data_IF_187689170652
#
_entry.id   IF_187689170652
#
_cell.length_a   1.000
_cell.length_b   1.000
_cell.length_c   1.000
_cell.angle_alpha   90.00
_cell.angle_beta   90.00
_cell.angle_gamma   90.00
#
_symmetry.space_group_name_H-M   'P 1'
#
loop_
_entity.id
_entity.type
_entity.pdbx_description
1 polymer ?
#
# COMPACT_ATOMS: atom_id res chain seq x y z
N UNK A 1 -1.51 13.48 14.69
CA UNK A 1 -0.52 12.45 14.01
C UNK A 1 0.70 12.26 15.06
N UNK A 2 1.03 10.82 15.39
CA UNK A 2 2.39 10.23 16.63
C UNK A 2 3.05 10.04 15.29
N UNK A 3 4.10 10.66 16.10
CA UNK A 3 5.45 10.39 15.61
C UNK A 3 6.47 9.37 16.09
N UNK A 4 6.60 7.73 15.10
CA UNK A 4 7.17 6.91 16.22
C UNK A 4 8.15 6.75 15.58
N UNK A 5 9.53 6.60 16.25
CA UNK A 5 10.98 6.70 15.36
C UNK A 5 11.18 4.95 16.16
N UNK A 6 11.10 4.13 15.06
CA UNK A 6 11.81 3.00 14.82
C UNK A 6 13.23 2.63 14.58
N UNK A 7 13.43 2.91 15.49
CA UNK A 7 15.32 2.22 16.02
C UNK A 7 15.26 0.62 16.06
N UNK A 8 16.13 0.16 15.92
CA UNK A 8 16.54 -1.49 15.45
C UNK A 8 16.57 -2.42 16.87
N UNK A 9 15.49 -1.95 17.34
CA UNK A 9 14.98 -3.15 18.39
C UNK A 9 13.51 -3.50 18.51
N UNK A 10 13.58 -4.26 17.76
CA UNK A 10 11.59 -4.82 18.04
C UNK A 10 10.99 -3.58 18.81
N UNK A 11 10.01 -2.95 18.44
CA UNK A 11 9.05 -2.17 18.65
C UNK A 11 8.32 -3.70 19.45
N UNK A 12 8.56 -3.44 20.47
CA UNK A 12 7.90 -4.51 21.76
C UNK A 12 6.20 -3.49 21.66
N UNK A 13 5.34 -3.07 21.16
CA UNK A 13 4.25 -2.87 21.33
C UNK A 13 3.78 -4.36 22.52
N UNK A 14 4.16 -3.91 24.22
CA UNK A 14 3.39 -4.54 24.92
C UNK A 14 2.08 -4.44 25.02
N UNK A 15 1.33 -4.86 24.08
CA UNK A 15 -0.38 -5.36 23.98
C UNK A 15 -0.05 -6.88 24.10
N UNK A 16 -0.82 -7.12 25.44
CA UNK A 16 -1.53 -7.97 25.67
C UNK A 16 -3.03 -8.49 24.62
N UNK A 17 -2.89 -8.58 23.45
CA UNK A 17 -3.74 -9.50 22.77
C UNK A 17 -3.61 -9.37 21.88
N UNK A 18 -3.74 -11.21 21.05
CA UNK A 18 -3.19 -11.69 20.45
C UNK A 18 -3.92 -11.41 18.59
N UNK A 19 -4.13 -10.93 18.15
CA UNK A 19 -5.13 -10.33 17.32
C UNK A 19 -4.04 -8.98 16.75
N UNK A 20 -3.17 -8.40 17.12
CA UNK A 20 -2.58 -7.25 16.68
C UNK A 20 -1.61 -7.27 15.47
N UNK A 21 -0.90 -8.01 15.13
CA UNK A 21 0.27 -8.36 14.22
C UNK A 21 -0.56 -8.68 12.45
N UNK A 22 -1.70 -9.54 12.52
CA UNK A 22 -2.12 -9.36 11.52
C UNK A 22 -3.13 -7.90 11.15
N UNK A 23 -3.99 -7.57 11.86
CA UNK A 23 -4.19 -6.17 11.35
C UNK A 23 -2.95 -5.17 11.29
N UNK A 24 -1.81 -5.27 11.92
CA UNK A 24 -0.78 -4.45 11.57
C UNK A 24 -0.63 -4.91 10.10
N UNK A 25 -0.38 -5.95 9.76
CA UNK A 25 0.02 -6.57 8.41
C UNK A 25 -1.12 -5.97 7.51
N UNK A 26 -2.57 -6.22 7.57
CA UNK A 26 -3.92 -5.59 6.95
C UNK A 26 -3.89 -3.80 6.82
N UNK A 27 -3.38 -3.34 8.10
CA UNK A 27 -3.15 -2.01 7.92
C UNK A 27 -1.80 -1.11 7.30
N UNK A 28 -1.11 -1.81 6.97
CA UNK A 28 0.77 -1.36 6.86
C UNK A 28 0.83 -1.29 5.30
N UNK A 29 0.81 -2.78 4.96
CA UNK A 29 1.31 -4.01 4.00
C UNK A 29 0.45 -3.23 2.85
N UNK A 30 -0.17 -1.71 2.04
CA UNK A 30 -0.36 -1.67 1.19
C UNK A 30 -2.11 -1.23 1.53
N UNK A 31 -2.69 -1.05 0.54
CA UNK A 31 -4.46 -0.77 0.97
C UNK A 31 -5.36 -2.00 0.19
N UNK A 32 -4.68 -2.39 -1.04
CA UNK A 32 -5.74 -3.83 -1.29
C UNK A 32 -5.07 -4.70 -1.09
N UNK A 33 -6.36 -5.68 -1.20
CA UNK A 33 -6.91 -7.09 -0.39
C UNK A 33 -6.09 -7.79 -1.36
N UNK A 34 -5.74 -7.67 -2.67
CA UNK A 34 -5.28 -8.11 -3.69
C UNK A 34 -3.70 -7.97 -3.64
N UNK A 35 -3.02 -6.64 -3.09
CA UNK A 35 -1.69 -6.92 -2.60
C UNK A 35 -1.61 -7.79 -1.60
N UNK A 36 -2.38 -7.64 -0.65
CA UNK A 36 -2.42 -8.61 0.92
C UNK A 36 -2.21 -10.54 0.86
N UNK A 37 -3.36 -10.87 -0.34
CA UNK A 37 -3.39 -12.19 -0.88
C UNK A 37 -2.07 -12.37 -1.42
N UNK A 38 -1.75 -11.57 -2.53
CA UNK A 38 -0.83 -11.63 -3.42
C UNK A 38 0.64 -12.14 -2.80
N UNK A 39 1.24 -11.22 -1.59
CA UNK A 39 1.74 -11.32 -0.82
C UNK A 39 2.15 -13.27 -0.09
N UNK A 40 0.78 -12.98 0.54
CA UNK A 40 0.44 -14.32 1.29
C UNK A 40 0.52 -16.04 0.52
N UNK A 41 0.27 -15.39 -0.62
CA UNK A 41 -0.56 -17.22 -1.56
C UNK A 41 0.61 -17.40 -2.71
N UNK A 42 1.51 -16.41 -3.11
CA UNK A 42 2.32 -16.71 -4.52
C UNK A 42 4.06 -16.80 -3.66
N UNK A 43 4.71 -17.16 -4.82
CA UNK A 43 6.33 -17.22 -4.49
C UNK A 43 6.90 -15.96 -4.91
N UNK A 44 8.15 -15.45 -4.70
CA UNK A 44 8.57 -14.30 -4.90
C UNK A 44 8.39 -13.54 -6.19
N UNK A 45 8.94 -14.84 -7.23
CA UNK A 45 9.08 -14.45 -8.56
C UNK A 45 7.45 -14.11 -8.70
N UNK A 46 6.54 -14.52 -8.54
CA UNK A 46 5.57 -14.57 -8.85
C UNK A 46 4.96 -13.30 -8.63
N UNK A 47 5.26 -12.94 -7.02
CA UNK A 47 4.86 -12.34 -6.59
C UNK A 47 5.27 -10.28 -7.20
N UNK A 48 6.78 -10.51 -7.50
CA UNK A 48 7.30 -9.50 -8.63
C UNK A 48 6.69 -9.18 -9.77
N UNK A 49 5.94 -10.23 -10.04
CA UNK A 49 5.34 -10.31 -11.81
C UNK A 49 4.33 -9.97 -11.55
N UNK A 50 3.33 -9.99 -10.77
CA UNK A 50 2.02 -9.77 -10.21
C UNK A 50 1.99 -8.09 -10.00
N UNK A 51 3.08 -7.79 -9.37
CA UNK A 51 2.79 -6.27 -8.44
C UNK A 51 3.10 -5.47 -9.40
N UNK A 52 4.50 -5.30 -9.96
CA UNK A 52 4.95 -4.04 -10.97
C UNK A 52 5.22 -4.76 -12.44
N UNK A 53 5.91 -4.15 -13.42
CA UNK A 53 6.22 -4.05 -14.83
C UNK A 53 8.07 -3.96 -14.78
N UNK A 54 8.13 -2.76 -14.33
CA UNK A 54 9.30 -2.09 -14.11
C UNK A 54 9.12 -1.32 -12.67
N UNK A 55 10.35 -1.20 -12.45
CA UNK A 55 11.00 -0.20 -11.07
C UNK A 55 12.58 0.55 -10.97
N UNK A 56 12.73 1.31 -11.09
CA UNK A 56 13.92 1.83 -10.83
C UNK A 56 13.92 3.29 -9.82
N UNK A 57 15.12 3.38 -9.15
CA UNK A 57 15.96 4.60 -8.63
C UNK A 57 16.21 5.90 -9.33
N UNK A 58 15.45 6.81 -9.11
CA UNK A 58 15.49 8.15 -10.11
C UNK A 58 16.30 9.22 -9.47
N UNK A 59 16.47 9.09 -8.12
CA UNK A 59 17.14 9.50 -7.01
C UNK A 59 17.39 9.13 -6.08
N UNK A 60 18.03 9.22 -5.11
CA UNK A 60 18.66 8.77 -4.18
C UNK A 60 17.80 8.54 -2.52
N UNK A 61 16.55 8.95 -3.31
CA UNK A 61 15.01 8.50 -2.51
C UNK A 61 14.01 8.86 -2.85
N UNK A 62 14.12 8.76 -4.84
CA UNK A 62 12.73 8.78 -5.33
C UNK A 62 12.93 7.64 -5.73
N UNK A 63 11.86 6.69 -5.45
CA UNK A 63 11.88 5.82 -6.27
C UNK A 63 10.56 5.14 -7.04
N UNK A 64 10.95 5.12 -8.23
CA UNK A 64 9.45 4.47 -9.57
C UNK A 64 9.07 2.87 -9.72
N UNK A 65 7.99 3.03 -9.85
CA UNK A 65 7.56 1.79 -10.09
C UNK A 65 6.20 1.71 -11.07
N UNK A 66 6.57 1.16 -11.92
CA UNK A 66 4.95 0.75 -12.79
C UNK A 66 4.07 -0.50 -12.21
N UNK A 67 2.90 -0.27 -12.09
CA UNK A 67 2.12 -1.14 -11.66
C UNK A 67 1.60 -1.64 -12.81
N UNK A 68 1.05 -3.02 -12.45
CA UNK A 68 0.25 -4.07 -13.33
C UNK A 68 -0.99 -3.53 -12.75
N UNK A 69 -1.99 -4.30 -13.88
CA UNK A 69 -3.48 -3.74 -14.32
C UNK A 69 -4.19 -3.83 -12.52
N UNK A 70 -4.04 -4.82 -12.00
CA UNK A 70 -4.65 -5.55 -10.67
C UNK A 70 -4.46 -4.37 -9.42
N UNK A 71 -3.59 -3.66 -9.21
CA UNK A 71 -2.69 -2.95 -8.33
C UNK A 71 -3.50 -1.72 -8.15
N UNK A 72 -3.54 -1.21 -6.75
CA UNK A 72 -4.33 0.20 -6.72
C UNK A 72 -3.10 1.06 -6.38
N UNK A 73 -3.17 2.31 -6.85
CA UNK A 73 -2.42 3.29 -6.87
C UNK A 73 -2.07 3.60 -5.43
N UNK A 74 -2.76 3.08 -4.32
CA UNK A 74 -2.40 3.08 -2.78
C UNK A 74 -1.37 2.38 -2.68
N UNK A 75 -1.30 1.46 -3.12
CA UNK A 75 -0.24 0.59 -2.98
C UNK A 75 1.06 0.73 -3.26
N UNK A 76 1.22 1.57 -4.06
CA UNK A 76 2.66 1.92 -5.04
C UNK A 76 3.67 2.41 -3.90
N UNK A 77 3.87 2.83 -2.82
CA UNK A 77 4.77 3.36 -1.41
C UNK A 77 5.38 1.97 -1.09
N UNK A 78 4.15 0.54 -0.93
CA UNK A 78 4.74 -0.65 -0.49
C UNK A 78 5.53 -1.36 -1.51
N UNK A 79 4.89 -0.98 -2.76
CA UNK A 79 5.24 -2.12 -3.79
C UNK A 79 6.62 -1.31 -4.28
N UNK A 80 7.10 -0.20 -4.33
CA UNK A 80 7.97 0.12 -4.59
C UNK A 80 9.30 0.10 -4.15
N UNK A 81 9.30 -0.36 -2.90
CA UNK A 81 10.27 -0.50 -1.62
C UNK A 81 10.58 -1.65 -1.69
N UNK A 82 9.27 -2.69 -2.37
CA UNK A 82 9.35 -4.04 -2.48
C UNK A 82 10.35 -4.64 -3.31
N UNK A 83 9.92 -3.86 -4.53
CA UNK A 83 10.83 -3.86 -5.83
C UNK A 83 12.25 -3.14 -5.67
N UNK A 84 12.58 -2.19 -4.40
CA UNK A 84 14.10 -1.76 -5.00
C UNK A 84 14.72 -1.85 -3.35
N UNK A 85 13.74 -2.07 -2.22
CA UNK A 85 14.71 -1.96 -0.90
C UNK A 85 14.88 -3.20 -0.56
N UNK A 86 16.14 -3.75 -0.36
CA UNK A 86 16.54 -5.48 -0.05
C UNK A 86 15.70 -5.20 1.80
N UNK A 87 15.76 -4.30 2.30
CA UNK A 87 15.19 -4.60 3.65
C UNK A 87 13.54 -4.92 3.85
N UNK A 88 12.94 -4.54 3.19
CA UNK A 88 11.32 -4.50 2.31
C UNK A 88 11.90 -5.93 2.23
N UNK A 89 12.04 -6.37 1.58
CA UNK A 89 12.08 -7.95 0.62
C UNK A 89 12.17 -8.80 1.83
N UNK A 90 13.89 -8.66 2.66
CA UNK A 90 13.50 -9.57 3.94
C UNK A 90 12.57 -9.59 4.99
N UNK A 91 11.43 -8.40 4.80
CA UNK A 91 10.06 -8.16 5.58
C UNK A 91 9.53 -9.11 4.98
N UNK A 92 9.36 -8.99 4.17
CA UNK A 92 8.08 -10.15 3.22
C UNK A 92 8.32 -11.49 2.96
N UNK A 93 10.01 -11.96 3.04
CA UNK A 93 10.39 -13.03 3.11
C UNK A 93 10.36 -13.81 4.25
N UNK A 94 10.72 -12.86 5.36
CA UNK A 94 10.07 -13.44 6.74
C UNK A 94 8.50 -13.84 7.03
N UNK A 95 7.44 -13.46 6.11
CA UNK A 95 6.27 -13.32 6.48
C UNK A 95 6.12 -15.00 5.67
N UNK A 96 6.88 -15.04 4.67
CA UNK A 96 6.41 -16.52 3.56
C UNK A 96 7.30 -17.27 4.82
N UNK A 97 8.23 -17.25 4.85
CA UNK A 97 8.54 -18.22 5.91
C UNK A 97 8.25 -18.82 6.93
N UNK A 98 7.37 -18.04 7.08
CA UNK A 98 6.45 -18.46 8.72
C UNK A 98 5.10 -19.42 7.77
N UNK A 99 4.59 -19.14 6.92
CA UNK A 99 3.97 -19.85 6.24
C UNK A 99 3.77 -21.46 5.86
N UNK A 100 5.12 -20.94 4.95
CA UNK A 100 5.33 -22.61 4.89
C UNK A 100 5.63 -23.38 5.59
N UNK A 101 6.37 -22.70 6.70
CA UNK A 101 6.45 -24.27 8.51
C UNK A 101 5.63 -23.91 9.07
N UNK A 102 4.41 -23.34 8.49
CA UNK A 102 3.28 -23.52 9.67
C UNK A 102 1.99 -24.82 9.32
N UNK A 103 2.33 -25.74 7.73
CA UNK A 103 1.42 -26.91 7.80
C UNK A 103 0.93 -27.50 9.08
N UNK A 104 -0.22 -27.73 8.91
CA UNK A 104 -0.86 -28.01 10.07
C UNK A 104 -1.25 -27.68 11.45
N UNK A 105 -0.14 -26.55 11.81
CA UNK A 105 -0.58 -25.99 13.36
C UNK A 105 -1.33 -24.27 13.25
N UNK A 106 -1.29 -23.97 13.91
CA UNK A 106 -2.14 -22.41 14.40
C UNK A 106 -0.96 -21.90 14.58
N UNK A 107 -0.45 -20.97 13.76
CA UNK A 107 0.66 -20.21 13.36
C UNK A 107 0.46 -18.89 13.54
N UNK A 108 0.81 -18.06 14.59
CA UNK A 108 0.51 -16.46 14.64
C UNK A 108 1.53 -16.16 14.03
N UNK A 109 0.97 -14.84 12.71
CA UNK A 109 1.79 -14.38 11.59
C UNK A 109 2.31 -13.20 12.70
N UNK A 110 3.96 -13.55 12.71
CA UNK A 110 5.01 -12.31 13.26
C UNK A 110 5.19 -11.28 12.21
N UNK A 111 4.98 -9.99 12.15
CA UNK A 111 4.87 -8.82 11.27
C UNK A 111 5.59 -7.54 11.68
N UNK A 112 6.44 -7.23 11.27
CA UNK A 112 7.36 -5.97 11.71
C UNK A 112 6.80 -5.03 10.70
N UNK A 113 7.12 -3.51 10.93
CA UNK A 113 7.47 -2.33 9.77
C UNK A 113 8.20 -3.22 8.20
N UNK A 114 7.80 -2.65 7.32
CA UNK A 114 8.39 -3.05 6.16
C UNK A 114 9.89 -1.88 5.34
N UNK A 115 9.88 -0.98 6.11
CA UNK A 115 10.65 -0.05 6.02
C UNK A 115 11.75 0.31 7.01
N UNK A 116 13.04 1.23 7.37
CA UNK A 116 13.98 2.11 7.94
C UNK A 116 13.37 3.23 8.02
N UNK A 117 13.87 3.70 9.66
CA UNK A 117 13.21 5.32 9.81
C UNK A 117 12.68 5.49 9.65
N UNK A 118 12.13 6.85 9.90
CA UNK A 118 11.40 6.98 11.06
C UNK A 118 10.11 7.28 9.61
N UNK A 119 8.88 7.00 10.44
CA UNK A 119 7.27 7.47 9.61
C UNK A 119 6.63 7.65 10.24
N UNK A 120 5.41 8.60 9.70
CA UNK A 120 4.45 8.58 10.76
C UNK A 120 2.91 7.54 10.55
N UNK A 121 2.79 7.12 11.99
CA UNK A 121 1.53 6.34 11.90
C UNK A 121 0.44 7.27 12.47
N UNK A 122 -0.77 6.93 11.68
CA UNK A 122 -2.26 7.48 12.16
C UNK A 122 -2.91 6.39 12.93
N UNK A 123 -3.14 6.55 13.87
CA UNK A 123 -4.05 5.44 14.78
C UNK A 123 -4.98 6.37 15.31
N UNK A 124 -6.28 5.10 15.69
CA UNK A 124 -7.43 5.95 16.13
C UNK A 124 -7.46 4.84 18.11
N UNK A 125 -7.64 5.54 19.02
CA UNK A 125 -7.49 5.39 19.96
C UNK A 125 -8.07 6.28 21.17
N UNK A 126 -7.44 6.36 22.04
CA UNK A 126 -8.24 6.93 23.40
C UNK A 126 -7.04 8.01 24.02
N UNK A 127 -7.44 9.03 24.39
CA UNK A 127 -6.67 10.22 25.33
C UNK A 127 -6.72 9.25 27.00
N UNK A 128 -5.30 9.25 27.49
CA UNK A 128 -5.30 8.54 28.81
C UNK A 128 -4.64 10.02 29.91
N UNK A 129 -4.84 10.24 31.25
CA UNK A 129 -4.70 10.82 31.87
C UNK A 129 -4.41 12.50 31.80
N UNK A 130 -5.35 12.77 31.49
CA UNK A 130 -5.19 14.36 31.52
C UNK A 130 -5.06 15.47 30.30
N UNK A 131 -4.85 14.52 29.24
CA UNK A 131 -4.81 14.72 27.74
C UNK A 131 -2.92 14.41 27.32
N UNK A 132 -2.31 13.83 28.49
CA UNK A 132 -0.63 13.86 28.21
C UNK A 132 -0.36 12.27 27.27
N UNK A 133 -0.76 11.39 27.75
CA UNK A 133 -0.97 10.27 26.80
C UNK A 133 -1.91 9.48 25.44
N UNK A 134 -1.26 9.52 24.95
CA UNK A 134 -2.47 8.52 23.76
C UNK A 134 -2.24 7.15 23.73
N UNK A 135 -3.42 6.19 23.50
CA UNK A 135 -3.29 5.09 23.58
C UNK A 135 -4.08 4.55 21.99
N UNK A 136 -2.92 4.59 21.45
CA UNK A 136 -3.30 4.17 20.00
C UNK A 136 -4.06 2.30 20.08
N UNK A 137 -4.95 2.10 19.58
CA UNK A 137 -5.80 1.23 19.96
C UNK A 137 -5.38 0.03 18.14
N UNK A 138 -6.03 1.34 17.17
CA UNK A 138 -5.43 0.73 15.58
C UNK A 138 -5.18 1.82 15.09
N UNK A 139 -4.20 1.07 13.88
CA UNK A 139 -3.61 1.87 13.15
C UNK A 139 -4.45 1.93 11.73
N UNK A 140 -4.58 3.34 11.26
CA UNK A 140 -5.39 3.81 10.40
C UNK A 140 -4.69 4.33 9.01
N UNK A 141 -3.68 4.29 9.04
CA UNK A 141 -2.24 4.91 7.79
C UNK A 141 -0.88 4.87 8.61
N UNK A 142 -0.06 4.71 7.66
CA UNK A 142 1.34 5.38 7.80
C UNK A 142 1.71 6.16 6.31
N UNK A 143 2.47 6.73 6.94
CA UNK A 143 3.54 7.58 6.23
C UNK A 143 4.24 7.08 5.39
N UNK A 144 4.45 7.37 3.98
CA UNK A 144 6.02 7.20 4.04
C UNK A 144 7.30 7.25 4.64
N UNK A 145 8.34 7.00 4.73
CA UNK A 145 9.60 6.73 5.40
C UNK A 145 9.71 8.40 5.15
N UNK A 146 10.60 9.24 5.83
CA UNK A 146 11.00 10.37 5.67
C UNK A 146 12.39 10.70 5.15
N UNK A 147 12.21 11.47 3.83
CA UNK A 147 12.84 11.52 2.71
C UNK A 147 12.64 10.77 1.51
N UNK A 148 11.52 9.82 1.47
CA UNK A 148 11.26 9.31 0.02
C UNK A 148 10.09 9.95 -0.38
N UNK A 149 10.21 9.70 -1.62
CA UNK A 149 9.29 10.30 -2.65
C UNK A 149 9.08 9.28 -4.09
N UNK A 150 7.85 8.57 -3.99
CA UNK A 150 7.34 7.18 -4.82
C UNK A 150 6.30 7.83 -5.79
N UNK A 151 7.46 7.84 -7.34
CA UNK A 151 6.64 8.19 -8.75
C UNK A 151 6.02 6.93 -9.19
N UNK A 152 4.76 6.49 -9.75
CA UNK A 152 4.23 5.38 -10.21
C UNK A 152 4.06 5.88 -11.07
N UNK A 153 3.36 5.18 -12.08
CA UNK A 153 2.41 4.45 -13.37
C UNK A 153 1.98 3.47 -13.30
N UNK A 154 1.23 2.99 -13.97
CA UNK A 154 0.23 2.07 -14.54
C UNK A 154 0.05 1.54 -15.95
N UNK A 155 0.31 -0.22 -15.93
CA UNK A 155 0.19 -0.78 -17.33
C UNK A 155 -1.17 0.26 -17.97
N UNK A 156 -0.98 0.30 -18.79
CA UNK A 156 -2.10 1.08 -20.08
C UNK A 156 -2.75 -0.47 -20.52
N UNK A 157 -3.82 -0.83 -20.25
CA UNK A 157 -4.39 -1.68 -21.26
C UNK A 157 -4.83 -1.59 -22.42
N UNK A 158 -4.78 -0.41 -22.88
CA UNK A 158 -4.95 0.27 -24.39
C UNK A 158 -3.43 -0.05 -25.08
N UNK A 159 -3.24 -1.24 -25.53
CA UNK A 159 -2.31 -1.85 -26.25
C UNK A 159 -3.19 -0.91 -28.03
N UNK A 160 -3.26 -0.22 -27.93
CA UNK A 160 -3.43 0.16 -29.42
C UNK A 160 -2.01 0.47 -30.39
N UNK A 161 -1.35 -0.57 -30.98
CA UNK A 161 0.28 -0.30 -31.24
C UNK A 161 -0.33 0.39 -32.95
N UNK A 162 -1.25 0.98 -33.26
CA UNK A 162 -1.21 1.75 -34.66
C UNK A 162 -1.53 2.71 -34.09
N UNK A 163 -0.64 3.81 -34.55
CA UNK A 163 -1.00 4.92 -34.75
C UNK A 163 -2.72 5.20 -35.31
N UNK A 164 -3.08 5.82 -34.68
CA UNK A 164 -4.60 6.63 -34.98
C UNK A 164 -4.34 7.33 -36.14
N UNK A 165 -5.09 7.23 -37.15
CA UNK A 165 -5.34 7.73 -38.46
C UNK A 165 -5.69 8.82 -38.52
N UNK A 166 -4.94 10.18 -38.96
CA UNK A 166 -5.15 11.38 -38.52
C UNK A 166 -6.47 12.36 -38.55
N UNK A 167 -7.73 11.31 -39.40
CA UNK A 167 -9.05 11.66 -39.60
C UNK A 167 -10.46 10.91 -38.85
N UNK A 168 -9.62 9.46 -38.18
CA UNK A 168 -11.07 9.30 -38.10
C UNK A 168 -11.54 9.24 -36.75
N UNK A 169 -12.63 10.29 -37.06
CA UNK A 169 -13.82 10.65 -35.98
C UNK A 169 -14.32 9.50 -35.36
N UNK A 170 -14.47 8.35 -35.54
CA UNK A 170 -15.17 7.12 -35.55
C UNK A 170 -15.23 6.81 -33.92
N UNK A 171 -14.68 7.09 -33.36
CA UNK A 171 -14.11 6.85 -31.72
C UNK A 171 -15.32 7.26 -30.95
N UNK A 172 -15.88 8.27 -31.26
CA UNK A 172 -16.67 8.88 -30.31
C UNK A 172 -18.03 8.38 -30.77
N UNK A 173 -18.17 7.72 -31.91
CA UNK A 173 -19.99 7.24 -32.75
C UNK A 173 -20.60 6.42 -31.41
N UNK A 174 -20.08 6.00 -30.47
CA UNK A 174 -20.74 4.57 -29.48
C UNK A 174 -20.46 5.06 -28.18
N UNK A 175 -20.47 6.12 -27.88
CA UNK A 175 -20.19 6.72 -26.42
C UNK A 175 -21.41 6.93 -26.02
N UNK A 176 -21.96 6.45 -25.35
CA UNK A 176 -23.49 6.68 -24.32
C UNK A 176 -23.18 8.19 -23.72
N UNK A 177 -24.01 9.38 -23.93
CA UNK A 177 -23.44 10.10 -23.96
C UNK A 177 -23.89 9.71 -21.95
N UNK A 178 -22.89 10.10 -21.15
CA UNK A 178 -23.18 9.60 -19.71
C UNK A 178 -23.80 11.34 -19.09
N UNK A 179 -25.56 11.03 -18.59
CA UNK A 179 -26.34 11.96 -18.02
C UNK A 179 -25.33 12.54 -16.79
N UNK A 180 -24.83 13.34 -16.92
CA UNK A 180 -24.48 14.22 -15.79
C UNK A 180 -25.89 14.67 -15.12
N UNK A 181 -26.45 14.30 -13.89
CA UNK A 181 -27.31 15.10 -13.16
C UNK A 181 -27.08 15.76 -12.26
N UNK A 182 -26.98 17.33 -13.07
CA UNK A 182 -27.00 18.38 -12.31
C UNK A 182 -27.38 18.48 -10.68
N UNK A 183 -27.05 18.83 -10.24
CA UNK A 183 -26.97 19.07 -8.43
C UNK A 183 -28.06 20.42 -8.45
N UNK A 184 -29.75 20.36 -7.99
CA UNK A 184 -30.19 21.15 -8.04
C UNK A 184 -29.53 22.78 -7.13
N UNK A 185 -29.62 23.40 -7.53
CA UNK A 185 -29.17 24.96 -6.23
C UNK A 185 -30.18 25.21 -5.82
N UNK A 186 -30.75 24.87 -4.86
CA UNK A 186 -31.47 25.31 -3.83
C UNK A 186 -31.34 27.22 -3.74
N UNK A 187 -32.70 27.91 -4.60
CA UNK A 187 -32.17 29.15 -4.23
C UNK A 187 -33.37 29.32 -3.03
N UNK A 188 -32.68 29.77 -1.85
CA UNK A 188 -33.55 30.32 -0.64
C UNK A 188 -33.16 31.86 -1.33
N UNK A 189 -34.50 32.01 -1.71
CA UNK A 189 -35.21 33.91 -1.72
C UNK A 189 -35.83 34.01 -0.01
N UNK A 190 -35.23 34.93 0.55
CA UNK A 190 -35.89 36.25 1.67
C UNK A 190 -37.09 36.71 1.65
#
# INVERSE_FOLDING_TARGET
MIKAAFSNSQVIIRARSLSLHLSFFYRCYGNSDELKRTILTYSKNEICNRLFSEANIEGEKVFYVKLRKRMNNKDAPFISFFALDAFTQKAVDRIQRQLDGSEGCETYLKVAPWFKGKARIKVKGLWLSDNKSFLGLSVTGVSLPEGYTVNFDRDNSNLVDEKADDGSKKAWDNVSARKIKTPRRNIQRR
#
